data_IF_525487045102
#
_entry.id   IF_525487045102
#
_cell.length_a   1.000
_cell.length_b   1.000
_cell.length_c   1.000
_cell.angle_alpha   90.00
_cell.angle_beta   90.00
_cell.angle_gamma   90.00
#
_symmetry.space_group_name_H-M   'P 1'
#
loop_
_entity.id
_entity.type
_entity.pdbx_description
1 polymer ?
#
# COMPACT_ATOMS: atom_id res chain seq x y z
N UNK A 1 7.94 -13.51 13.95
CA UNK A 1 6.89 -12.71 12.83
C UNK A 1 8.08 -12.54 11.43
N UNK A 2 9.48 -12.76 11.40
CA UNK A 2 9.86 -12.57 10.44
C UNK A 2 10.07 -14.41 9.88
N UNK A 3 10.44 -15.06 8.89
CA UNK A 3 11.09 -16.20 8.47
C UNK A 3 12.62 -16.52 8.57
N UNK A 4 12.56 -17.75 9.64
CA UNK A 4 13.41 -18.21 9.71
C UNK A 4 14.46 -18.59 8.37
N UNK A 5 13.84 -19.11 7.49
CA UNK A 5 14.70 -19.49 6.49
C UNK A 5 15.18 -17.96 5.63
N UNK A 6 16.26 -17.99 5.34
CA UNK A 6 17.06 -16.78 4.58
C UNK A 6 16.30 -16.38 3.55
N UNK A 7 15.90 -17.24 2.35
CA UNK A 7 15.22 -17.07 1.07
C UNK A 7 13.57 -16.48 1.38
N UNK A 8 12.37 -16.49 2.53
CA UNK A 8 11.28 -16.77 3.19
C UNK A 8 11.74 -15.22 3.91
N UNK A 9 12.91 -14.78 4.39
CA UNK A 9 13.12 -13.68 5.12
C UNK A 9 13.56 -12.74 3.79
N UNK A 10 14.27 -13.18 3.19
CA UNK A 10 14.75 -11.74 1.71
C UNK A 10 13.14 -11.60 1.06
N UNK A 11 12.25 -12.41 0.83
CA UNK A 11 11.46 -12.27 0.09
C UNK A 11 10.10 -11.26 0.96
N UNK A 12 9.92 -11.89 2.36
CA UNK A 12 9.50 -10.66 3.49
C UNK A 12 9.71 -9.01 3.30
N UNK A 13 11.42 -9.10 3.34
CA UNK A 13 11.66 -7.65 3.41
C UNK A 13 11.35 -7.35 2.01
N UNK A 14 11.33 -7.91 1.28
CA UNK A 14 10.98 -7.15 -0.32
C UNK A 14 9.82 -6.85 -0.18
N UNK A 15 8.73 -7.60 0.12
CA UNK A 15 7.10 -7.08 0.44
C UNK A 15 7.14 -5.72 1.05
N UNK A 16 7.92 -5.87 1.79
CA UNK A 16 7.94 -4.54 3.11
C UNK A 16 8.55 -3.51 2.41
N UNK A 17 9.81 -3.69 1.71
CA UNK A 17 10.32 -2.55 0.75
C UNK A 17 8.85 -2.03 0.08
N UNK A 18 8.73 -2.90 -0.85
CA UNK A 18 7.27 -2.13 -1.74
C UNK A 18 6.37 -1.92 -1.01
N UNK A 19 6.14 -2.13 0.00
CA UNK A 19 4.52 -1.60 0.79
C UNK A 19 4.83 -0.17 1.30
N UNK A 20 5.89 -0.37 1.72
CA UNK A 20 6.64 0.73 2.21
C UNK A 20 6.79 2.54 1.26
N UNK A 21 7.28 1.69 0.15
CA UNK A 21 7.06 2.39 -1.37
C UNK A 21 6.05 3.04 -1.81
N UNK A 22 5.12 2.25 -1.62
CA UNK A 22 3.71 2.70 -2.12
C UNK A 22 2.91 3.66 -0.95
N UNK A 23 3.10 3.55 0.82
CA UNK A 23 2.84 4.57 1.63
C UNK A 23 3.66 5.80 1.03
N UNK A 24 5.14 5.65 1.01
CA UNK A 24 5.53 6.82 0.51
C UNK A 24 5.13 7.54 -0.68
N UNK A 25 4.65 7.03 -1.73
CA UNK A 25 4.02 7.90 -2.84
C UNK A 25 3.00 8.59 -2.41
N UNK A 26 2.27 7.79 -2.19
CA UNK A 26 0.33 8.36 -1.45
C UNK A 26 1.07 9.18 -0.74
N UNK A 27 1.44 9.27 0.56
CA UNK A 27 1.95 10.55 1.00
C UNK A 27 2.93 12.21 0.33
N UNK A 28 3.75 11.71 -0.62
CA UNK A 28 4.07 12.50 -1.43
C UNK A 28 3.48 13.34 -2.67
N UNK A 29 2.49 12.30 -3.13
CA UNK A 29 1.07 13.20 -3.79
C UNK A 29 0.43 13.53 -2.77
N UNK A 30 -0.27 13.48 -1.60
CA UNK A 30 -0.97 14.27 -0.61
C UNK A 30 -0.27 15.49 -0.28
N UNK A 31 0.96 15.53 -0.06
CA UNK A 31 1.53 16.55 0.30
C UNK A 31 2.00 17.44 -0.69
N UNK A 32 1.97 16.84 -2.03
CA UNK A 32 2.13 18.56 -3.74
C UNK A 32 0.45 18.68 -3.62
N UNK A 33 -0.18 17.88 -3.31
CA UNK A 33 -1.62 18.40 -3.24
C UNK A 33 -2.08 19.66 -2.93
N UNK A 34 -1.39 20.16 -1.43
CA UNK A 34 -1.40 20.95 -0.27
C UNK A 34 -0.98 21.87 -0.29
N UNK A 35 -0.31 22.03 -1.34
CA UNK A 35 0.97 23.36 -2.33
C UNK A 35 -0.23 24.02 -2.71
N UNK A 36 0.48 25.23 -2.83
CA UNK A 36 -0.44 26.38 -3.52
C UNK A 36 -0.44 25.97 -5.03
N UNK A 37 -1.17 26.72 -5.46
CA UNK A 37 -1.92 25.81 -6.60
C UNK A 37 -0.96 25.90 -7.95
N UNK A 38 -0.08 27.36 -7.99
CA UNK A 38 0.74 27.37 -9.36
C UNK A 38 2.06 26.55 -8.86
N UNK A 39 2.36 25.90 -7.66
CA UNK A 39 3.37 25.39 -7.82
C UNK A 39 3.18 24.00 -7.38
N UNK A 40 2.36 23.35 -7.53
CA UNK A 40 1.95 21.86 -7.83
C UNK A 40 2.48 21.41 -8.91
N UNK A 41 3.31 20.21 -8.81
CA UNK A 41 3.98 19.42 -10.08
C UNK A 41 2.97 18.27 -10.38
N UNK A 42 1.99 18.74 -11.26
CA UNK A 42 1.47 17.76 -12.34
C UNK A 42 2.44 16.64 -12.71
N UNK A 43 3.48 16.83 -13.16
CA UNK A 43 4.70 15.47 -13.80
C UNK A 43 4.97 14.78 -12.01
N UNK A 44 5.33 15.46 -11.13
CA UNK A 44 5.87 14.87 -9.80
C UNK A 44 4.73 13.64 -9.66
N UNK A 45 3.47 14.61 -9.20
CA UNK A 45 2.21 13.97 -9.29
C UNK A 45 2.30 12.03 -9.96
N UNK A 46 2.09 12.29 -11.53
CA UNK A 46 2.10 11.52 -12.29
C UNK A 46 3.17 10.44 -11.81
N UNK A 47 4.59 10.93 -11.93
CA UNK A 47 5.79 10.15 -11.37
C UNK A 47 5.34 9.03 -10.03
N UNK A 48 4.78 9.56 -8.89
CA UNK A 48 4.20 8.51 -7.92
C UNK A 48 3.16 8.08 -8.08
N UNK A 49 2.06 8.29 -9.10
CA UNK A 49 1.07 7.52 -9.54
C UNK A 49 1.63 6.35 -10.17
N UNK A 50 2.44 6.47 -10.90
CA UNK A 50 3.04 5.47 -11.79
C UNK A 50 3.96 4.34 -10.61
N UNK A 51 4.44 4.87 -9.64
CA UNK A 51 5.44 4.10 -8.61
C UNK A 51 4.09 3.46 -7.43
N UNK A 52 3.33 4.09 -7.58
CA UNK A 52 2.01 3.41 -6.74
C UNK A 52 1.69 2.23 -7.12
N UNK A 53 1.11 2.21 -9.16
CA UNK A 53 0.62 1.56 -9.67
C UNK A 53 1.37 0.03 -9.96
N UNK A 54 2.70 0.64 -9.91
CA UNK A 54 4.14 -0.45 -10.64
C UNK A 54 4.25 -1.09 -9.28
N UNK A 55 4.02 -1.01 -7.96
CA UNK A 55 4.20 -1.56 -6.51
C UNK A 55 2.93 -2.45 -6.45
N UNK A 56 1.54 -2.01 -7.18
CA UNK A 56 0.48 -2.63 -6.54
C UNK A 56 0.51 -3.45 -7.55
N UNK A 57 1.24 -3.68 -8.46
CA UNK A 57 1.30 -4.66 -9.57
C UNK A 57 2.77 -5.96 -9.57
N UNK A 58 3.68 -5.40 -8.56
CA UNK A 58 4.47 -6.52 -8.49
C UNK A 58 3.57 -6.97 -7.00
N UNK A 59 2.62 -6.55 -5.97
CA UNK A 59 2.49 -7.29 -4.91
C UNK A 59 1.42 -8.15 -5.49
N UNK A 60 0.77 -7.98 -6.87
CA UNK A 60 -0.27 -8.78 -7.26
C UNK A 60 0.44 -9.81 -8.35
N UNK A 61 1.29 -9.79 -8.73
CA UNK A 61 1.94 -11.06 -9.00
C UNK A 61 2.41 -11.69 -8.31
N UNK A 62 3.68 -11.29 -7.14
CA UNK A 62 4.10 -12.37 -6.38
C UNK A 62 3.09 -12.93 -5.48
N UNK A 63 2.04 -12.08 -4.92
CA UNK A 63 0.69 -13.29 -4.20
C UNK A 63 -0.04 -14.10 -5.30
N UNK A 64 -0.33 -13.83 -6.73
CA UNK A 64 -1.00 -15.11 -7.39
C UNK A 64 -1.99 -15.29 -6.75
N UNK A 65 -2.67 -16.22 -6.64
CA UNK A 65 -3.77 -17.00 -6.11
C UNK A 65 -3.62 -17.34 -4.27
N UNK A 66 -2.40 -16.60 -3.83
CA UNK A 66 -2.03 -17.22 -2.03
C UNK A 66 -2.94 -16.02 -1.28
N UNK A 67 -3.27 -16.73 -0.02
CA UNK A 67 -3.79 -16.34 0.58
C UNK A 67 -2.77 -15.29 1.85
N UNK A 68 -1.69 -15.28 1.59
CA UNK A 68 0.06 -15.02 2.25
C UNK A 68 0.68 -14.64 1.09
N UNK A 69 1.57 -13.90 1.44
CA UNK A 69 2.57 -13.68 0.84
C UNK A 69 3.80 -14.71 0.63
N UNK A 70 4.01 -14.69 1.81
CA UNK A 70 5.45 -15.67 2.33
C UNK A 70 5.15 -16.79 3.28
N UNK A 71 4.87 -18.21 2.67
CA UNK A 71 5.15 -19.13 3.62
C UNK A 71 3.52 -19.38 3.42
N UNK A 72 2.62 -19.81 4.07
CA UNK A 72 1.18 -20.69 4.35
C UNK A 72 0.57 -19.80 5.54
N UNK A 73 1.57 -18.91 6.43
CA UNK A 73 0.90 -18.49 7.69
C UNK A 73 1.15 -16.73 7.54
N UNK A 74 0.15 -16.45 8.55
CA UNK A 74 0.23 -14.52 8.62
C UNK A 74 1.65 -13.81 9.10
N UNK A 75 2.30 -13.00 8.58
CA UNK A 75 3.92 -12.69 9.12
C UNK A 75 3.88 -11.31 8.83
N UNK A 76 4.51 -10.27 8.97
CA UNK A 76 5.11 -9.32 8.30
C UNK A 76 4.83 -8.61 7.33
N UNK A 77 5.10 -9.31 6.08
CA UNK A 77 4.63 -9.19 4.93
C UNK A 77 3.48 -8.94 4.38
N UNK A 78 2.62 -9.85 5.22
CA UNK A 78 0.57 -9.31 5.46
C UNK A 78 0.39 -8.25 6.06
N UNK A 79 0.89 -7.72 6.88
CA UNK A 79 1.02 -6.54 7.63
C UNK A 79 1.39 -5.68 6.59
N UNK A 80 2.23 -5.51 6.29
CA UNK A 80 2.72 -4.21 5.19
C UNK A 80 2.23 -4.18 4.14
N UNK A 81 1.69 -5.32 3.67
CA UNK A 81 1.01 -5.06 2.29
C UNK A 81 -0.57 -4.94 2.46
N UNK A 82 -0.90 -5.57 3.50
CA UNK A 82 -2.63 -4.94 3.78
C UNK A 82 -2.44 -3.79 4.43
N UNK A 83 -2.07 -3.20 4.93
CA UNK A 83 -1.58 -1.89 5.69
C UNK A 83 -1.28 -0.63 4.27
N UNK A 84 -0.62 -1.35 3.58
CA UNK A 84 -0.59 -0.36 2.28
C UNK A 84 -2.03 -0.17 1.49
N UNK A 85 -2.55 -1.13 1.13
CA UNK A 85 -4.05 -0.92 0.42
C UNK A 85 -5.03 -0.07 1.12
N UNK A 86 -5.25 -0.56 2.30
CA UNK A 86 -5.78 0.65 3.48
C UNK A 86 -5.32 1.90 2.87
N UNK A 87 -4.21 1.95 3.14
CA UNK A 87 -3.83 3.72 3.37
C UNK A 87 -4.11 3.93 1.60
N UNK A 88 -3.49 3.44 0.55
CA UNK A 88 -4.16 3.56 -0.98
C UNK A 88 -5.86 3.85 -0.74
N UNK A 89 -6.51 3.31 -0.43
CA UNK A 89 -7.62 3.49 -0.24
C UNK A 89 -8.17 4.88 0.55
N UNK A 90 -7.63 4.87 1.31
CA UNK A 90 -7.95 6.28 2.39
C UNK A 90 -7.58 7.53 1.53
N UNK A 91 -6.22 7.23 1.27
CA UNK A 91 -5.62 9.24 0.55
C UNK A 91 -5.44 9.10 -1.12
N UNK A 92 -5.54 7.74 -1.86
CA UNK A 92 -6.25 8.07 -3.29
C UNK A 92 -6.92 6.88 -3.32
N UNK A 93 -8.09 7.86 -3.85
CA UNK A 93 -9.49 6.89 -3.69
C UNK A 93 -10.25 6.92 -5.18
N UNK A 94 -8.88 7.65 -6.24
CA UNK A 94 -8.78 7.77 -7.36
C UNK A 94 -8.83 6.51 -7.98
N UNK A 95 -7.59 5.88 -7.66
CA UNK A 95 -7.85 4.20 -8.05
C UNK A 95 -8.36 3.13 -7.74
N UNK A 96 -8.72 3.15 -8.53
CA UNK A 96 -9.72 1.72 -8.59
C UNK A 96 -8.74 0.46 -8.23
N UNK A 97 -8.03 0.50 -7.33
CA UNK A 97 -6.49 -0.75 -7.63
C UNK A 97 -7.70 -2.14 -7.72
N UNK A 98 -8.68 -2.42 -6.75
CA UNK A 98 -9.22 -3.30 -7.08
C UNK A 98 -10.05 -3.99 -8.25
N UNK A 99 -10.43 -3.03 -9.17
CA UNK A 99 -10.89 -3.25 -10.57
C UNK A 99 -9.14 -4.18 -11.42
N UNK A 100 -8.02 -3.04 -11.31
CA UNK A 100 -7.13 -3.67 -11.93
C UNK A 100 -6.67 -4.81 -11.39
N UNK A 101 -6.90 -5.23 -10.53
CA UNK A 101 -6.17 -6.35 -9.16
C UNK A 101 -6.81 -7.62 -8.06
N UNK A 102 -7.44 -8.28 -9.04
CA UNK A 102 -8.59 -8.72 -8.70
C UNK A 102 -8.39 -9.91 -7.15
N UNK A 103 -6.98 -9.87 -7.77
CA UNK A 103 -6.58 -11.32 -6.16
C UNK A 103 -5.69 -10.59 -5.43
N UNK A 104 -5.47 -9.15 -5.32
CA UNK A 104 -5.54 -8.16 -4.19
C UNK A 104 -6.46 -7.41 -3.51
N UNK A 105 -7.81 -8.00 -4.14
CA UNK A 105 -9.19 -7.30 -3.24
C UNK A 105 -9.41 -8.77 -2.97
N UNK A 106 -9.28 -10.05 -3.64
CA UNK A 106 -9.29 -10.94 -2.48
C UNK A 106 -8.60 -11.31 -1.20
N UNK A 107 -7.76 -10.90 -1.47
CA UNK A 107 -6.69 -10.88 -0.44
C UNK A 107 -6.92 -9.91 0.43
N UNK A 108 -7.47 -8.99 0.15
CA UNK A 108 -8.07 -7.86 1.59
C UNK A 108 -9.01 -8.13 1.95
N UNK A 109 -9.86 -9.09 1.25
CA UNK A 109 -11.21 -9.23 1.30
C UNK A 109 -11.00 -10.47 2.90
N UNK A 110 -10.14 -11.27 2.33
CA UNK A 110 -10.07 -12.43 3.43
C UNK A 110 -9.07 -11.87 4.79
N UNK A 111 -7.99 -11.20 4.83
CA UNK A 111 -7.69 -10.31 5.61
C UNK A 111 -8.32 -9.42 6.46
N UNK A 112 -9.32 -8.72 6.03
CA UNK A 112 -9.93 -7.64 6.41
C UNK A 112 -11.03 -8.03 7.69
N UNK A 113 -11.45 -9.21 7.91
CA UNK A 113 -12.01 -10.08 9.12
C UNK A 113 -11.23 -9.84 10.57
N UNK A 114 -9.60 -10.04 10.30
CA UNK A 114 -8.85 -10.08 11.70
C UNK A 114 -9.11 -9.23 12.68
N UNK A 115 -8.99 -9.13 13.30
CA UNK A 115 -9.73 -8.51 14.15
C UNK A 115 -8.13 -7.54 15.05
N UNK A 116 -7.30 -7.70 14.66
CA UNK A 116 -6.11 -6.66 14.50
C UNK A 116 -6.64 -5.80 13.63
N UNK A 117 -6.68 -5.89 12.10
CA UNK A 117 -6.86 -4.78 11.41
C UNK A 117 -8.20 -4.32 11.25
N UNK A 118 -9.26 -4.95 11.96
CA UNK A 118 -10.76 -4.12 12.29
C UNK A 118 -10.56 -2.77 13.32
N UNK A 119 -9.73 -3.26 14.16
CA UNK A 119 -9.87 -2.62 15.73
C UNK A 119 -8.51 -1.50 15.15
N UNK A 120 -7.49 -1.44 14.19
CA UNK A 120 -6.69 -0.78 14.38
C UNK A 120 -6.83 0.09 12.48
N UNK A 121 -8.33 0.11 12.45
CA UNK A 121 -8.33 0.99 11.00
C UNK A 121 -7.83 2.40 10.92
N UNK A 122 -7.15 2.85 10.12
CA UNK A 122 -6.88 4.21 10.08
C UNK A 122 -7.85 5.14 9.53
N UNK A 123 -8.10 6.36 10.34
CA UNK A 123 -8.56 7.72 9.94
C UNK A 123 -8.59 8.31 9.37
N UNK A 124 -8.75 9.28 8.44
CA UNK A 124 -8.90 10.16 7.89
C UNK A 124 -8.37 11.46 8.71
N UNK A 125 -7.04 11.69 8.44
CA UNK A 125 -6.70 13.41 9.35
C UNK A 125 -6.69 14.45 8.07
N UNK A 126 -7.06 15.34 8.74
CA UNK A 126 -6.90 16.96 7.77
C UNK A 126 -5.69 17.47 8.16
N UNK A 127 -5.31 17.50 6.95
CA UNK A 127 -3.83 17.76 6.92
C UNK A 127 -4.21 19.98 6.89
N UNK A 128 -3.75 20.65 7.68
CA UNK A 128 -4.15 22.37 7.41
C UNK A 128 -3.25 22.82 6.22
N UNK A 129 -3.87 23.42 5.32
CA UNK A 129 -2.68 23.89 4.26
C UNK A 129 -1.20 25.02 4.97
N UNK A 130 -0.10 24.36 4.62
CA UNK A 130 1.18 24.86 5.24
C UNK A 130 1.64 26.06 4.62
N UNK A 131 1.00 27.94 5.29
CA UNK A 131 1.11 28.82 4.80
C UNK A 131 2.31 28.78 5.71
N UNK A 132 3.15 29.36 4.21
CA UNK A 132 4.67 29.51 4.47
C UNK A 132 4.46 31.75 4.16
#
# INVERSE_FOLDING_TARGET
>A
MYPIDHKNELSTLTIEAIADGICDAVVLIRLENVRVNNLISKQWIERQEEKIFNGLKYLSKDLGSKNYFVDDYFNIADISAFTSLEYVDIRFKELDWRREFPNLDNYWKFHNTRVSFANTKPSSQKIDPITY
#
